data_IF_853675775742
#
_entry.id   IF_853675775742
#
_cell.length_a   1.000
_cell.length_b   1.000
_cell.length_c   1.000
_cell.angle_alpha   90.00
_cell.angle_beta   90.00
_cell.angle_gamma   90.00
#
_symmetry.space_group_name_H-M   'P 1'
#
loop_
_entity.id
_entity.type
_entity.pdbx_description
1 polymer ?
#
# COMPACT_ATOMS: atom_id res chain seq x y z
N UNK A 1 0.99 8.74 -8.67
CA UNK A 1 0.53 9.69 -10.44
C UNK A 1 0.17 10.56 -10.11
N UNK A 2 0.20 11.44 -10.53
CA UNK A 2 -1.03 12.81 -11.36
C UNK A 2 -0.75 13.08 -12.61
N UNK A 3 -1.55 13.17 -13.89
CA UNK A 3 -1.47 13.46 -14.90
C UNK A 3 -0.35 12.54 -15.31
N UNK A 4 -0.04 11.25 -14.88
CA UNK A 4 0.93 10.26 -15.52
C UNK A 4 2.31 10.67 -14.96
N UNK A 5 2.29 11.72 -14.40
CA UNK A 5 3.68 11.58 -13.50
C UNK A 5 3.68 11.59 -11.77
N UNK A 6 5.10 11.23 -11.56
CA UNK A 6 4.74 11.26 -9.76
C UNK A 6 4.96 12.40 -8.95
N UNK A 7 3.70 12.31 -8.16
CA UNK A 7 2.93 13.10 -7.54
C UNK A 7 3.19 13.51 -5.88
N UNK A 8 3.44 12.49 -5.28
CA UNK A 8 3.51 12.20 -3.84
C UNK A 8 4.59 10.83 -3.67
N UNK A 9 5.48 10.56 -2.76
CA UNK A 9 6.30 9.82 -2.25
C UNK A 9 6.21 9.62 -0.95
N UNK A 10 6.23 8.66 -0.29
CA UNK A 10 6.32 8.07 0.99
C UNK A 10 8.21 8.31 1.54
N UNK A 11 8.68 8.12 2.72
CA UNK A 11 9.69 7.86 3.42
C UNK A 11 9.46 7.42 5.07
N UNK A 12 10.14 6.68 5.15
CA UNK A 12 10.39 6.20 6.48
C UNK A 12 10.65 6.96 7.34
N UNK A 13 11.62 8.10 7.50
CA UNK A 13 11.82 9.44 8.12
C UNK A 13 12.81 10.28 7.33
N UNK A 14 12.66 11.74 7.80
CA UNK A 14 12.85 12.81 7.23
C UNK A 14 14.39 12.30 6.73
N UNK A 15 15.00 11.37 7.90
CA UNK A 15 16.83 11.93 7.69
C UNK A 15 17.67 10.85 6.19
N UNK A 16 18.43 11.83 5.93
CA UNK A 16 19.77 10.74 5.45
C UNK A 16 20.82 10.37 5.71
N UNK A 17 20.93 10.69 7.06
CA UNK A 17 22.21 9.80 7.57
C UNK A 17 21.71 8.00 7.45
N UNK A 18 23.07 7.37 7.49
CA UNK A 18 23.10 5.55 6.92
C UNK A 18 22.19 5.31 8.29
N UNK A 19 21.83 4.61 8.43
CA UNK A 19 20.66 3.86 8.76
C UNK A 19 19.45 4.93 10.04
N UNK A 20 19.62 5.55 9.60
CA UNK A 20 18.93 6.55 10.31
C UNK A 20 17.19 6.73 10.38
N UNK A 21 16.85 5.67 9.60
CA UNK A 21 15.49 5.04 10.12
C UNK A 21 15.42 4.34 10.59
N UNK A 22 16.02 3.08 11.17
CA UNK A 22 15.85 2.00 12.02
C UNK A 22 15.13 2.86 13.28
N UNK A 23 15.67 3.67 13.87
CA UNK A 23 15.42 4.26 15.26
C UNK A 23 14.10 4.99 15.16
N UNK A 24 13.25 5.71 13.68
CA UNK A 24 12.49 6.48 13.57
C UNK A 24 11.27 5.36 12.90
N UNK A 25 11.53 4.34 12.96
CA UNK A 25 10.22 3.51 12.27
C UNK A 25 8.86 4.01 13.25
N UNK A 26 8.93 4.15 14.13
CA UNK A 26 7.30 4.16 14.65
C UNK A 26 6.74 5.18 14.32
N UNK A 27 7.31 6.39 14.44
CA UNK A 27 6.75 7.84 14.37
C UNK A 27 7.37 8.70 12.91
N UNK A 28 8.46 8.71 12.63
CA UNK A 28 9.22 9.30 11.32
C UNK A 28 8.82 9.17 10.12
N UNK A 29 8.09 8.63 9.53
CA UNK A 29 7.46 8.86 8.57
C UNK A 29 7.11 10.16 7.92
N UNK A 30 6.77 9.55 6.60
CA UNK A 30 6.51 11.44 6.22
C UNK A 30 6.12 10.98 4.45
N UNK A 31 4.75 12.33 4.16
CA UNK A 31 4.56 11.88 2.65
C UNK A 31 5.53 13.39 1.73
N UNK A 32 5.54 13.25 1.24
CA UNK A 32 6.44 14.57 0.10
C UNK A 32 5.47 14.52 -0.77
N UNK A 33 5.43 16.02 -1.00
CA UNK A 33 4.80 16.68 -2.65
C UNK A 33 5.80 17.06 -3.12
N UNK A 34 6.05 16.40 -4.56
CA UNK A 34 7.20 16.06 -4.99
C UNK A 34 7.08 17.57 -6.35
N UNK A 35 6.00 18.06 -6.50
CA UNK A 35 5.74 19.70 -6.89
C UNK A 35 6.08 20.86 -6.18
N UNK A 36 6.11 20.93 -4.71
CA UNK A 36 6.34 21.92 -4.15
C UNK A 36 7.45 21.38 -3.15
N UNK A 37 8.06 19.96 -3.52
CA UNK A 37 8.99 19.72 -2.34
C UNK A 37 8.67 19.85 -0.83
N UNK A 38 7.32 19.59 -0.38
CA UNK A 38 7.03 20.35 1.04
C UNK A 38 6.53 18.88 1.66
N UNK A 39 7.04 18.44 3.17
CA UNK A 39 6.24 17.41 3.82
C UNK A 39 4.91 18.07 3.93
N UNK A 40 4.01 16.92 3.11
CA UNK A 40 2.34 17.32 3.47
C UNK A 40 1.36 16.04 4.59
N UNK A 41 2.37 15.51 4.96
CA UNK A 41 2.05 14.35 6.41
C UNK A 41 3.27 14.07 6.63
N UNK A 42 3.42 13.98 8.45
CA UNK A 42 4.20 13.22 8.81
C UNK A 42 3.95 12.61 10.40
N UNK A 43 4.88 11.76 11.23
CA UNK A 43 4.62 11.27 12.30
C UNK A 43 3.49 9.78 12.05
N UNK A 44 4.17 9.35 10.61
CA UNK A 44 3.51 7.72 10.18
C UNK A 44 4.52 6.87 10.47
N UNK A 45 4.36 5.78 10.45
CA UNK A 45 4.91 4.43 11.25
C UNK A 45 4.94 3.42 9.47
N UNK A 46 6.42 3.97 8.99
CA UNK A 46 6.84 2.91 7.89
C UNK A 46 6.03 3.71 6.55
N UNK A 47 5.24 4.54 6.40
CA UNK A 47 4.11 5.25 5.34
C UNK A 47 4.96 3.95 3.82
N UNK A 48 3.61 3.54 3.21
CA UNK A 48 3.78 3.20 1.79
C UNK A 48 2.94 3.38 1.04
N UNK A 49 2.88 2.85 -0.61
CA UNK A 49 1.91 3.05 -1.68
C UNK A 49 0.97 3.95 -1.71
N UNK A 50 1.58 5.46 -1.38
CA UNK A 50 1.10 6.82 -1.92
C UNK A 50 0.49 6.62 -3.13
N UNK A 51 -0.55 7.09 -2.86
CA UNK A 51 -2.10 7.11 -4.35
C UNK A 51 -2.88 8.34 -4.25
N UNK A 52 -3.18 8.68 -5.30
CA UNK A 52 -4.03 9.82 -5.58
C UNK A 52 -5.42 9.18 -5.96
N UNK A 53 -6.53 9.39 -5.47
CA UNK A 53 -7.72 8.55 -6.14
C UNK A 53 -9.45 9.50 -5.53
N UNK A 54 -10.00 9.25 -6.36
CA UNK A 54 -11.29 10.42 -5.56
C UNK A 54 -11.33 11.62 -5.53
N UNK A 55 -9.85 12.64 -5.96
CA UNK A 55 -9.78 13.73 -5.26
C UNK A 55 -8.79 13.65 -3.62
N UNK A 56 -8.52 12.22 -3.42
CA UNK A 56 -7.97 12.30 -2.19
C UNK A 56 -6.87 11.52 -1.83
N UNK A 57 -5.73 11.92 -1.25
CA UNK A 57 -4.10 11.48 -1.10
C UNK A 57 -4.41 10.29 -0.18
N UNK A 58 -4.24 9.11 -0.71
CA UNK A 58 -4.13 7.66 -0.03
C UNK A 58 -2.77 6.89 0.69
N UNK A 59 -2.72 6.52 1.52
CA UNK A 59 -1.71 6.32 2.01
C UNK A 59 -2.18 4.90 2.80
N UNK A 60 -0.71 4.22 3.30
CA UNK A 60 -0.79 3.05 4.09
C UNK A 60 0.18 3.32 5.27
N UNK A 61 -0.34 3.11 6.06
CA UNK A 61 0.08 3.21 7.79
C UNK A 61 0.83 2.13 8.04
N UNK A 62 2.09 1.38 7.30
CA UNK A 62 2.40 0.13 7.22
C UNK A 62 2.52 -0.67 8.88
N UNK A 63 3.34 0.51 9.56
CA UNK A 63 3.32 -0.10 10.74
C UNK A 63 2.41 0.13 12.06
N UNK A 64 1.34 0.70 11.39
CA UNK A 64 0.11 0.39 12.43
C UNK A 64 -1.05 -0.47 11.49
N UNK A 65 -0.84 -0.86 10.68
CA UNK A 65 -1.60 -1.68 9.97
C UNK A 65 -2.74 -0.70 9.13
N UNK A 66 -2.67 0.49 8.96
CA UNK A 66 -4.14 1.62 8.46
C UNK A 66 -3.88 1.56 7.11
N UNK A 67 -5.11 1.71 6.03
CA UNK A 67 -5.22 2.31 5.29
C UNK A 67 -6.15 3.39 5.73
N UNK A 68 -5.69 4.91 5.10
CA UNK A 68 -6.42 6.36 5.43
C UNK A 68 -5.66 6.96 4.65
N UNK A 69 -6.36 8.48 4.39
CA UNK A 69 -6.04 9.32 3.94
C UNK A 69 -5.54 10.81 4.39
N UNK A 70 -4.61 11.58 3.52
CA UNK A 70 -4.06 12.61 3.99
C UNK A 70 -4.89 13.82 3.89
N UNK A 71 -5.13 14.37 4.92
CA UNK A 71 -5.69 16.00 5.05
C UNK A 71 -4.62 16.61 4.73
N UNK A 72 -4.37 17.50 3.32
CA UNK A 72 -3.33 18.33 3.11
C UNK A 72 -3.32 19.69 3.85
N UNK A 73 -4.67 20.24 4.29
CA UNK A 73 -4.34 21.40 5.05
C UNK A 73 -4.25 21.87 6.55
N UNK A 74 -4.50 20.32 7.49
CA UNK A 74 -3.95 20.03 8.59
C UNK A 74 -2.62 19.33 8.74
N UNK A 75 -2.41 18.71 7.52
CA UNK A 75 -0.79 18.15 6.87
C UNK A 75 -0.83 16.81 7.91
N UNK A 76 -1.98 16.26 8.17
CA UNK A 76 -2.31 14.99 9.27
C UNK A 76 -3.04 13.35 8.37
N UNK A 77 -3.00 12.38 8.86
CA UNK A 77 -3.19 11.40 8.68
C UNK A 77 -4.57 11.02 9.19
N UNK A 78 -5.67 10.62 8.57
CA UNK A 78 -6.86 10.26 8.86
C UNK A 78 -7.02 8.56 8.68
N UNK A 79 -7.08 7.49 9.55
CA UNK A 79 -7.62 6.56 9.42
C UNK A 79 -8.77 6.15 9.05
N UNK A 80 -8.99 5.54 7.93
CA UNK A 80 -10.23 4.23 7.57
C UNK A 80 -10.78 3.65 7.84
N UNK A 81 -9.79 2.70 7.75
CA UNK A 81 -9.71 0.50 8.36
C UNK A 81 -8.15 0.19 8.47
N UNK A 82 -8.12 -0.63 9.70
CA UNK A 82 -7.32 -1.29 10.02
C UNK A 82 -7.12 -2.62 9.30
N UNK A 83 -6.30 -3.02 9.22
CA UNK A 83 -5.46 -4.50 8.17
C UNK A 83 -4.75 -5.36 9.77
N UNK A 84 -5.14 -6.41 9.89
CA UNK A 84 -4.02 -7.36 10.37
C UNK A 84 -2.80 -7.84 10.50
N UNK A 85 -1.98 -6.69 9.73
CA UNK A 85 -0.57 -7.56 8.56
C UNK A 85 -0.16 -6.02 8.48
N UNK A 86 1.30 -6.18 8.00
CA UNK A 86 1.98 -5.38 7.62
C UNK A 86 1.71 -5.11 6.13
N UNK A 87 0.75 -3.68 6.08
CA UNK A 87 0.39 -3.21 4.61
C UNK A 87 1.45 -2.69 3.57
N UNK A 88 1.16 -3.24 2.67
CA UNK A 88 2.06 -2.93 1.10
C UNK A 88 1.02 -3.34 -0.12
N UNK A 89 1.15 -2.10 -0.96
CA UNK A 89 0.57 -2.56 -1.96
C UNK A 89 -1.11 -1.95 -1.71
N UNK A 90 -1.42 -1.02 -2.68
CA UNK A 90 -2.48 -0.50 -2.81
C UNK A 90 -3.23 0.25 -4.41
N UNK A 91 -4.51 -0.53 -4.48
CA UNK A 91 -5.10 -0.03 -5.54
C UNK A 91 -7.00 0.02 -5.57
N UNK A 92 -7.01 0.45 -6.70
CA UNK A 92 -8.47 0.98 -6.29
C UNK A 92 -9.35 0.57 -7.48
N UNK A 93 -10.77 0.07 -7.32
CA UNK A 93 -11.31 0.07 -8.62
C UNK A 93 -12.88 0.53 -7.76
N UNK A 94 -13.60 1.39 -8.50
CA UNK A 94 -14.90 1.85 -8.21
C UNK A 94 -15.29 2.53 -7.03
N UNK A 95 -15.83 2.17 -5.98
CA UNK A 95 -15.36 2.42 -4.27
C UNK A 95 -14.91 1.64 -3.29
N UNK A 96 -13.98 0.85 -3.86
CA UNK A 96 -13.60 -0.40 -3.28
C UNK A 96 -11.94 -0.19 -3.17
N UNK A 97 -10.98 -0.35 -2.13
CA UNK A 97 -9.24 -0.46 -2.16
C UNK A 97 -9.27 -1.64 -2.13
N UNK A 98 -8.32 -2.18 -2.53
CA UNK A 98 -7.38 -3.10 -2.09
C UNK A 98 -6.06 -3.27 -1.72
N UNK A 99 -6.05 -3.65 -0.32
CA UNK A 99 -4.81 -3.88 0.35
C UNK A 99 -3.82 -4.92 0.46
N UNK A 100 -2.76 -5.47 0.31
CA UNK A 100 -1.59 -6.26 0.13
C UNK A 100 -1.62 -6.23 2.05
N UNK A 101 -1.34 -7.00 2.28
CA UNK A 101 -1.12 -7.36 4.02
C UNK A 101 0.03 -8.40 3.84
N UNK A 102 1.11 -8.15 4.52
CA UNK A 102 2.17 -9.12 4.81
C UNK A 102 2.27 -9.63 6.18
N UNK A 103 2.86 -11.04 6.36
CA UNK A 103 3.29 -11.19 7.95
C UNK A 103 3.95 -10.19 8.09
N UNK A 104 4.40 -9.44 9.22
CA UNK A 104 5.83 -9.05 9.66
C UNK A 104 6.71 -10.18 9.97
N UNK A 105 7.47 -10.28 9.38
CA UNK A 105 9.07 -11.22 9.82
C UNK A 105 9.52 -10.94 11.41
N UNK A 106 9.74 -11.71 12.57
CA UNK A 106 10.13 -11.52 13.67
C UNK A 106 11.42 -10.88 13.92
N UNK A 107 12.27 -10.47 12.91
CA UNK A 107 13.56 -9.99 13.29
C UNK A 107 13.55 -8.42 12.64
N UNK A 108 12.52 -7.85 11.87
CA UNK A 108 13.13 -6.72 11.33
C UNK A 108 11.72 -5.40 11.27
N UNK A 109 10.39 -6.29 12.00
CA UNK A 109 9.39 -5.43 12.25
C UNK A 109 9.17 -5.61 13.82
N UNK A 110 9.31 -5.82 14.12
CA UNK A 110 9.01 -6.29 16.01
C UNK A 110 8.79 -4.62 16.97
N UNK A 111 8.12 -4.49 17.80
CA UNK A 111 8.59 -2.97 18.24
C UNK A 111 7.68 -1.90 17.28
N UNK A 112 6.59 -2.36 16.25
CA UNK A 112 5.63 -1.78 15.82
C UNK A 112 4.70 -1.61 16.26
N UNK A 113 3.76 -0.33 16.40
CA UNK A 113 2.00 -0.63 17.10
C UNK A 113 0.96 -1.70 16.30
N UNK A 114 1.53 -1.94 15.32
CA UNK A 114 1.14 -3.56 14.50
C UNK A 114 0.99 -3.86 15.72
N UNK A 115 1.73 -4.48 16.87
CA UNK A 115 1.75 -5.89 17.23
C UNK A 115 0.39 -5.68 18.49
N UNK A 116 0.36 -4.50 19.14
CA UNK A 116 -0.40 -3.81 19.88
C UNK A 116 -1.99 -3.78 19.67
N UNK A 117 -1.76 -3.42 18.00
CA UNK A 117 -3.05 -3.59 17.18
C UNK A 117 -3.85 -4.92 17.27
N UNK A 118 -3.17 -5.76 16.76
CA UNK A 118 -3.21 -7.21 16.16
C UNK A 118 -3.83 -8.22 17.74
N UNK A 119 -3.05 -7.75 18.80
CA UNK A 119 -3.45 -7.76 19.97
C UNK A 119 -5.03 -7.66 20.70
N UNK A 120 -5.25 -6.19 20.40
CA UNK A 120 -6.33 -5.84 20.54
C UNK A 120 -7.51 -6.09 19.89
N UNK A 121 -7.23 -6.50 18.22
CA UNK A 121 -8.19 -6.96 17.69
C UNK A 121 -8.39 -8.56 17.88
N UNK A 122 -7.56 -9.74 18.32
CA UNK A 122 -7.65 -10.67 19.26
C UNK A 122 -7.34 -10.99 17.46
N UNK A 123 -6.59 -10.82 16.78
CA UNK A 123 -5.62 -11.39 15.54
C UNK A 123 -4.73 -12.04 15.22
N UNK A 124 -4.07 -12.64 14.67
CA UNK A 124 -2.84 -13.19 13.72
C UNK A 124 -2.73 -12.19 12.73
N UNK A 125 -1.43 -11.99 12.53
CA UNK A 125 -0.99 -11.53 11.10
C UNK A 125 -1.22 -12.51 9.65
N UNK A 126 -1.29 -11.92 8.73
CA UNK A 126 -1.56 -12.65 7.87
C UNK A 126 -1.48 -12.12 6.34
N UNK A 127 -1.03 -12.73 5.42
CA UNK A 127 -0.49 -12.77 3.59
C UNK A 127 -1.65 -12.43 2.99
N UNK A 128 -1.99 -11.41 2.18
CA UNK A 128 -2.60 -11.66 1.46
C UNK A 128 -3.57 -10.55 0.89
N UNK A 129 -5.06 -10.44 0.41
CA UNK A 129 -5.60 -9.01 0.11
C UNK A 129 -6.98 -8.48 1.48
N UNK A 130 -6.99 -7.26 1.26
CA UNK A 130 -8.23 -7.19 1.72
C UNK A 130 -8.86 -6.15 0.82
N UNK A 131 -10.22 -6.44 0.92
CA UNK A 131 -10.90 -5.58 -0.27
C UNK A 131 -11.63 -4.42 0.95
N UNK A 132 -11.89 -3.28 0.89
CA UNK A 132 -11.88 -2.60 1.66
C UNK A 132 -13.37 -1.67 0.73
N UNK A 133 -14.24 -1.19 1.20
CA UNK A 133 -15.05 -0.52 1.29
C UNK A 133 -14.94 1.61 1.36
N UNK A 134 -14.58 2.03 0.47
CA UNK A 134 -14.16 3.46 1.07
C UNK A 134 -15.07 4.10 1.68
N UNK A 135 -16.35 3.92 1.47
CA UNK A 135 -17.82 4.76 2.20
C UNK A 135 -17.84 4.35 3.67
N UNK A 136 -17.43 2.94 4.01
CA UNK A 136 -17.95 2.60 5.29
C UNK A 136 -16.72 2.60 5.85
N UNK A 137 -15.35 2.16 5.52
CA UNK A 137 -14.37 1.63 5.84
C UNK A 137 -14.18 -0.06 6.12
N UNK A 138 -15.69 -0.56 6.10
CA UNK A 138 -15.55 -2.06 6.23
C UNK A 138 -15.01 -3.25 4.89
N UNK A 139 -14.32 -3.84 5.81
CA UNK A 139 -13.48 -5.21 4.93
C UNK A 139 -14.60 -5.87 4.24
N UNK A 140 -15.13 -5.80 3.06
CA UNK A 140 -16.50 -6.55 2.11
C UNK A 140 -15.45 -8.18 1.55
N UNK A 141 -14.28 -7.92 1.53
CA UNK A 141 -13.64 -9.37 1.37
C UNK A 141 -12.56 -9.60 1.57
N UNK A 142 -11.94 -10.61 1.19
CA UNK A 142 -10.86 -11.21 1.70
C UNK A 142 -10.20 -12.23 0.84
N UNK A 143 -8.35 -12.10 0.72
CA UNK A 143 -8.35 -13.45 0.03
C UNK A 143 -6.38 -13.80 0.72
N UNK A 144 -6.63 -14.94 1.15
CA UNK A 144 -5.71 -15.19 2.15
C UNK A 144 -4.72 -16.28 1.33
N UNK A 145 -2.92 -15.98 1.35
CA UNK A 145 -2.25 -16.49 0.58
C UNK A 145 -1.36 -17.45 1.87
N UNK A 146 -1.50 -18.09 2.25
CA UNK A 146 -1.17 -19.76 2.82
C UNK A 146 0.20 -20.29 2.19
N UNK A 147 0.97 -20.71 2.71
CA UNK A 147 2.41 -21.42 2.62
C UNK A 147 3.57 -20.50 2.63
N UNK A 148 4.53 -20.41 2.11
CA UNK A 148 5.83 -19.85 1.69
C UNK A 148 5.61 -18.45 1.29
N UNK A 149 4.80 -18.16 1.00
CA UNK A 149 4.73 -16.61 0.97
C UNK A 149 4.55 -15.86 1.63
N UNK A 150 5.37 -15.02 2.59
CA UNK A 150 4.82 -14.12 3.72
C UNK A 150 4.97 -12.86 3.82
N UNK A 151 5.48 -12.16 2.30
CA UNK A 151 5.70 -10.73 1.98
C UNK A 151 4.66 -10.46 0.14
N UNK A 152 4.28 -8.83 0.46
CA UNK A 152 3.33 -8.65 -0.64
C UNK A 152 3.97 -7.48 -0.68
N UNK A 153 4.21 -6.73 -1.76
CA UNK A 153 4.79 -5.78 -2.46
C UNK A 153 4.25 -4.60 -2.90
N UNK A 154 3.36 -5.29 -3.83
CA UNK A 154 2.23 -3.98 -4.31
C UNK A 154 1.30 -5.09 -4.91
N UNK A 155 0.02 -4.34 -5.17
CA UNK A 155 -1.07 -4.74 -5.88
C UNK A 155 -1.28 -3.81 -6.95
N UNK A 156 -1.88 -4.68 -7.86
CA UNK A 156 -2.49 -3.81 -9.22
C UNK A 156 -4.11 -4.57 -9.62
N UNK A 157 -5.10 -3.88 -9.90
CA UNK A 157 -6.59 -3.98 -10.37
C UNK A 157 -6.12 -4.11 -12.00
N UNK A 158 -6.61 -5.13 -12.38
CA UNK A 158 -6.72 -4.96 -14.27
C UNK A 158 -7.99 -5.25 -14.49
N UNK A 159 -8.90 -3.88 -14.95
CA UNK A 159 -10.94 -4.15 -15.44
C UNK A 159 -10.56 -5.43 -16.18
N UNK A 160 -11.65 -5.60 -16.35
CA UNK A 160 -11.99 -6.59 -17.73
C UNK A 160 -11.12 -7.35 -18.26
N UNK A 161 -10.28 -7.96 -17.20
CA UNK A 161 -8.97 -9.44 -17.43
C UNK A 161 -9.96 -10.75 -16.53
N UNK A 162 -9.88 -11.75 -17.49
CA UNK A 162 -10.30 -12.82 -17.27
C UNK A 162 -8.97 -13.60 -16.98
N UNK A 163 -7.87 -14.59 -15.98
CA UNK A 163 -7.10 -15.47 -15.69
C UNK A 163 -5.82 -14.53 -16.53
N UNK A 164 -6.01 -13.37 -15.66
CA UNK A 164 -4.40 -13.19 -15.92
C UNK A 164 -3.30 -14.21 -15.30
N UNK A 165 -1.84 -13.73 -16.51
CA UNK A 165 -0.84 -14.41 -15.97
C UNK A 165 0.03 -13.64 -15.98
N UNK A 166 1.34 -13.95 -15.29
CA UNK A 166 2.45 -13.34 -14.63
C UNK A 166 3.23 -14.33 -15.32
N UNK A 167 4.48 -14.05 -16.66
CA UNK A 167 5.52 -14.34 -17.02
C UNK A 167 7.28 -13.51 -16.87
N UNK A 168 7.63 -15.11 -16.69
CA UNK A 168 9.43 -14.93 -16.09
C UNK A 168 9.69 -13.86 -17.71
N UNK A 169 10.78 -12.91 -17.18
CA UNK A 169 11.37 -12.12 -18.46
C UNK A 169 12.29 -13.47 -18.38
N UNK A 170 12.76 -13.43 -20.06
CA UNK A 170 13.72 -14.40 -20.79
C UNK A 170 13.36 -15.88 -20.16
N UNK A 171 11.91 -16.00 -20.29
CA UNK A 171 11.78 -17.82 -20.20
C UNK A 171 10.97 -17.99 -21.37
N UNK A 172 10.67 -19.06 -22.06
CA UNK A 172 11.02 -20.02 -22.97
C UNK A 172 8.89 -19.30 -23.39
N UNK A 173 8.43 -18.87 -22.06
CA UNK A 173 7.15 -18.83 -22.75
C UNK A 173 6.84 -17.35 -22.69
N UNK A 174 7.58 -16.38 -22.63
CA UNK A 174 7.83 -15.18 -23.13
C UNK A 174 8.23 -14.95 -24.08
N UNK A 175 8.70 -15.61 -25.12
CA UNK A 175 9.17 -15.85 -26.23
C UNK A 175 7.59 -16.24 -27.27
N UNK A 176 6.61 -16.82 -26.39
CA UNK A 176 5.46 -17.42 -27.43
C UNK A 176 3.89 -16.80 -26.91
N UNK A 177 4.38 -15.40 -26.60
CA UNK A 177 3.24 -14.79 -26.21
C UNK A 177 3.59 -13.22 -26.70
N UNK A 178 2.59 -13.69 -28.04
CA UNK A 178 2.50 -11.86 -28.34
C UNK A 178 0.68 -11.92 -27.89
N UNK A 179 1.52 -10.45 -27.72
CA UNK A 179 0.58 -9.51 -27.07
C UNK A 179 0.03 -8.16 -27.92
N UNK A 180 -1.23 -8.30 -28.65
CA UNK A 180 -1.19 -6.87 -30.06
C UNK A 180 -2.38 -6.60 -29.07
N UNK A 181 -1.55 -5.08 -29.45
CA UNK A 181 -2.58 -3.93 -28.74
C UNK A 181 -4.05 -3.91 -29.29
N UNK A 182 -4.71 -3.67 -28.71
CA UNK A 182 -6.01 -3.31 -29.22
C UNK A 182 -6.40 -1.96 -30.07
N UNK A 183 -6.76 -1.90 -31.42
CA UNK A 183 -6.69 -0.59 -31.78
C UNK A 183 -7.41 0.50 -30.55
N UNK A 184 -7.31 1.39 -31.19
CA UNK A 184 -7.55 2.63 -30.12
C UNK A 184 -8.86 3.25 -30.68
N UNK A 185 -10.29 3.33 -30.11
CA UNK A 185 -11.35 2.93 -30.04
C UNK A 185 -11.42 4.96 -29.90
N UNK A 186 -11.02 5.47 -30.81
CA UNK A 186 -11.65 6.94 -30.68
C UNK A 186 -12.61 7.54 -30.24
N UNK A 187 -12.84 7.91 -29.33
CA UNK A 187 -14.61 8.34 -28.30
C UNK A 187 -14.23 9.86 -28.89
#
# INVERSE_FOLDING_TARGET
MENGEARYVTAVCKSDTIDGWRDRRADGGIVIDLATNETVCDGLSMPHSPRLYNGKLWVLNSGTGELGSVNLDSKSFEPLAFCPGFVRGLAFHSHFAFVGLSRPRYDRFEGLDLDRRLEEADSEPWTGVQVIDLNTGAVVHWFRIDGPVAEMYDVAVMPNVICAKSVGPGTAEALALITIEPESIKS
#
